data_IF_662537446810
#
_entry.id   IF_662537446810
#
_cell.length_a   1.000
_cell.length_b   1.000
_cell.length_c   1.000
_cell.angle_alpha   90.00
_cell.angle_beta   90.00
_cell.angle_gamma   90.00
#
_symmetry.space_group_name_H-M   'P 1'
#
loop_
_entity.id
_entity.type
_entity.pdbx_description
1 polymer ?
#
# COMPACT_ATOMS: atom_id res chain seq x y z
N UNK A 1 -14.83 -1.66 -24.17
CA UNK A 1 -13.32 -1.28 -22.90
C UNK A 1 -12.94 0.19 -22.41
N UNK A 2 -13.11 1.33 -23.57
CA UNK A 2 -12.70 2.47 -23.18
C UNK A 2 -13.63 3.09 -23.00
N UNK A 3 -14.69 2.92 -22.91
CA UNK A 3 -16.18 4.42 -22.32
C UNK A 3 -15.52 2.96 -20.81
N UNK A 4 -15.81 2.52 -20.07
CA UNK A 4 -15.87 1.69 -19.29
C UNK A 4 -14.44 2.18 -18.40
N UNK A 5 -13.61 1.90 -19.09
CA UNK A 5 -12.14 2.65 -18.63
C UNK A 5 -12.41 4.49 -18.25
N UNK A 6 -12.81 5.36 -18.87
CA UNK A 6 -13.31 6.40 -18.95
C UNK A 6 -14.42 6.43 -17.37
N UNK A 7 -15.38 5.86 -17.18
CA UNK A 7 -16.23 5.43 -16.16
C UNK A 7 -15.64 5.28 -15.02
N UNK A 8 -14.25 4.18 -14.93
CA UNK A 8 -13.85 4.07 -14.02
C UNK A 8 -12.52 4.52 -13.56
N UNK A 9 -12.19 6.13 -13.83
CA UNK A 9 -11.11 6.62 -14.53
C UNK A 9 -11.96 7.91 -13.30
N UNK A 10 -12.95 8.16 -13.60
CA UNK A 10 -13.60 9.39 -13.23
C UNK A 10 -14.18 8.67 -11.66
N UNK A 11 -14.67 7.69 -11.30
CA UNK A 11 -15.13 7.34 -10.31
C UNK A 11 -13.85 6.93 -9.53
N UNK A 12 -12.85 6.41 -9.98
CA UNK A 12 -11.74 6.47 -8.50
C UNK A 12 -10.99 7.84 -8.36
N UNK A 13 -11.21 8.73 -9.27
CA UNK A 13 -10.83 10.27 -8.73
C UNK A 13 -11.94 10.57 -7.97
N UNK A 14 -13.20 10.12 -8.10
CA UNK A 14 -13.85 10.89 -6.94
C UNK A 14 -13.68 10.23 -5.36
N UNK A 15 -13.65 9.46 -5.72
CA UNK A 15 -13.21 8.37 -4.40
C UNK A 15 -11.95 8.56 -3.89
N UNK A 16 -10.89 9.52 -4.62
CA UNK A 16 -9.66 9.77 -4.06
C UNK A 16 -10.06 11.60 -4.02
N UNK A 17 -11.00 12.18 -3.76
CA UNK A 17 -11.34 13.72 -3.52
C UNK A 17 -11.14 14.51 -4.50
N UNK A 18 -11.50 13.87 -5.94
CA UNK A 18 -11.33 15.16 -7.25
C UNK A 18 -12.02 14.71 -8.36
N UNK A 19 -12.47 15.91 -9.10
CA UNK A 19 -13.82 15.88 -10.05
C UNK A 19 -14.82 15.55 -9.45
N UNK A 20 -14.83 16.34 -7.99
CA UNK A 20 -15.89 16.52 -7.42
C UNK A 20 -17.05 18.02 -8.04
N UNK A 21 -16.83 18.27 -8.64
CA UNK A 21 -17.72 19.42 -9.22
C UNK A 21 -18.77 19.01 -9.99
N UNK A 22 -19.72 19.24 -9.69
CA UNK A 22 -21.09 18.68 -10.96
C UNK A 22 -21.32 18.05 -9.68
N UNK A 23 -21.11 17.44 -8.36
CA UNK A 23 -22.08 16.53 -7.54
C UNK A 23 -23.01 17.47 -7.04
N UNK A 24 -23.97 16.88 -6.47
CA UNK A 24 -25.47 17.35 -5.81
C UNK A 24 -24.75 16.95 -4.39
N UNK A 25 -25.31 18.15 -3.40
CA UNK A 25 -24.88 18.15 -1.58
C UNK A 25 -24.95 16.49 -1.21
N UNK A 26 -26.39 16.14 -1.55
CA UNK A 26 -26.38 15.01 -1.37
C UNK A 26 -25.31 13.37 -2.07
N UNK A 27 -25.07 13.69 -3.00
CA UNK A 27 -24.16 13.00 -3.44
C UNK A 27 -23.13 12.90 -2.42
N UNK A 28 -22.22 14.51 -2.15
CA UNK A 28 -21.24 14.27 -1.58
C UNK A 28 -21.02 13.77 -0.28
N UNK A 29 -22.41 14.03 0.63
CA UNK A 29 -22.55 13.31 1.59
C UNK A 29 -22.71 11.86 1.87
N UNK A 30 -23.41 11.40 0.84
CA UNK A 30 -23.34 9.68 0.35
C UNK A 30 -21.80 9.63 0.01
N UNK A 31 -21.44 10.45 -0.45
CA UNK A 31 -19.50 9.55 -0.61
C UNK A 31 -18.77 10.03 0.39
N UNK A 32 -19.20 10.88 1.26
CA UNK A 32 -18.58 11.19 2.74
C UNK A 32 -18.71 9.76 3.57
N UNK A 33 -19.77 9.39 3.58
CA UNK A 33 -20.68 8.55 4.41
C UNK A 33 -19.97 6.99 3.75
N UNK A 34 -20.09 6.86 2.65
CA UNK A 34 -19.34 5.64 2.13
C UNK A 34 -18.00 5.82 2.45
N UNK A 35 -16.83 7.22 2.41
CA UNK A 35 -15.97 6.83 2.28
C UNK A 35 -14.93 6.71 4.12
N UNK A 36 -16.35 6.96 5.26
CA UNK A 36 -15.94 6.99 6.76
C UNK A 36 -16.47 5.12 6.88
N UNK A 37 -17.67 4.30 5.93
CA UNK A 37 -17.50 3.38 6.18
C UNK A 37 -16.59 2.35 5.91
N UNK A 38 -15.90 2.76 4.75
CA UNK A 38 -14.81 1.92 4.13
C UNK A 38 -13.44 2.13 4.92
N UNK A 39 -13.31 3.26 5.43
CA UNK A 39 -12.19 3.94 6.61
C UNK A 39 -12.03 2.78 7.89
N UNK A 40 -13.11 2.20 8.10
CA UNK A 40 -13.43 1.47 9.38
C UNK A 40 -12.92 0.13 8.90
N UNK A 41 -13.53 -0.63 7.53
CA UNK A 41 -13.36 -1.71 7.73
C UNK A 41 -11.50 -1.70 6.90
N UNK A 42 -11.25 -1.07 6.42
CA UNK A 42 -9.45 -1.32 6.04
C UNK A 42 -8.74 -0.99 7.34
N UNK A 43 -9.46 0.05 8.32
CA UNK A 43 -8.62 0.13 9.54
C UNK A 43 -8.61 -1.05 10.69
N UNK A 44 -9.77 -1.94 10.56
CA UNK A 44 -9.82 -3.03 11.06
C UNK A 44 -9.08 -4.39 10.73
N UNK A 45 -8.72 -4.14 9.23
CA UNK A 45 -7.82 -5.19 8.50
C UNK A 45 -6.22 -5.16 8.54
N UNK A 46 -6.26 -3.56 9.12
CA UNK A 46 -4.93 -3.37 9.35
C UNK A 46 -4.73 -3.73 10.71
N UNK A 47 -5.39 -3.64 11.49
CA UNK A 47 -5.59 -4.16 13.05
C UNK A 47 -5.57 -5.56 12.86
N UNK A 48 -6.03 -6.22 12.22
CA UNK A 48 -5.55 -7.43 12.12
C UNK A 48 -4.48 -8.21 12.01
N UNK A 49 -3.87 -7.69 11.17
CA UNK A 49 -2.40 -7.54 10.49
C UNK A 49 -1.41 -7.49 11.54
N UNK A 50 -1.67 -6.20 12.43
CA UNK A 50 -0.80 -5.59 13.81
C UNK A 50 -1.05 -6.86 14.30
N UNK A 51 -2.09 -7.49 15.03
CA UNK A 51 -2.17 -8.52 16.30
C UNK A 51 -1.59 -9.79 15.44
N UNK A 52 -1.84 -10.29 14.49
CA UNK A 52 -1.59 -11.79 13.94
C UNK A 52 0.23 -11.45 13.98
N UNK A 53 0.75 -10.59 14.00
CA UNK A 53 2.30 -10.59 13.64
C UNK A 53 2.76 -10.39 15.09
N UNK A 54 2.10 -9.87 15.95
CA UNK A 54 2.59 -9.52 17.55
C UNK A 54 2.24 -10.64 18.70
N UNK A 55 1.48 -11.65 17.61
CA UNK A 55 1.09 -12.97 18.36
C UNK A 55 2.19 -13.91 17.75
N UNK A 56 2.80 -13.86 16.23
CA UNK A 56 3.77 -15.18 15.51
C UNK A 56 4.91 -14.28 16.55
N UNK A 57 5.07 -13.28 17.04
CA UNK A 57 6.93 -12.45 17.38
C UNK A 57 6.91 -12.91 19.08
N UNK A 58 5.24 -13.07 19.47
CA UNK A 58 5.11 -13.96 20.91
C UNK A 58 6.13 -15.28 20.79
N UNK A 59 5.01 -16.13 19.76
CA UNK A 59 5.23 -17.33 19.97
C UNK A 59 6.55 -17.73 19.73
N UNK A 60 7.68 -16.96 18.67
CA UNK A 60 8.88 -17.12 18.65
C UNK A 60 9.82 -17.12 19.84
N UNK A 61 9.53 -16.43 20.51
CA UNK A 61 10.11 -15.75 22.01
C UNK A 61 10.41 -17.02 22.88
N UNK A 62 9.19 -17.48 22.91
CA UNK A 62 8.57 -18.76 24.05
C UNK A 62 9.10 -19.95 23.63
N UNK A 63 9.01 -19.97 21.94
CA UNK A 63 9.73 -21.44 21.56
C UNK A 63 11.21 -21.25 21.97
N UNK A 64 11.90 -19.97 21.27
CA UNK A 64 13.60 -19.48 21.85
C UNK A 64 13.79 -19.90 23.29
N UNK A 65 13.59 -19.25 24.29
CA UNK A 65 13.32 -20.05 25.60
C UNK A 65 12.78 -21.55 26.24
N UNK A 66 12.87 -22.09 25.56
CA UNK A 66 12.21 -23.52 26.51
C UNK A 66 13.94 -24.29 25.74
N UNK A 67 14.77 -23.62 24.78
CA UNK A 67 15.75 -24.50 24.46
C UNK A 67 16.85 -23.84 25.24
N UNK A 68 16.86 -23.09 26.20
CA UNK A 68 18.17 -22.52 27.03
C UNK A 68 18.00 -23.38 27.99
N UNK A 69 18.84 -24.35 27.89
CA UNK A 69 19.21 -25.58 29.02
C UNK A 69 20.23 -24.88 29.75
N UNK A 70 20.71 -24.80 30.95
CA UNK A 70 22.15 -24.10 31.71
C UNK A 70 23.39 -24.69 30.89
N UNK A 71 23.43 -23.76 29.85
CA UNK A 71 25.29 -23.51 28.87
C UNK A 71 25.73 -23.13 29.95
N UNK A 72 26.66 -23.61 30.32
CA UNK A 72 28.11 -23.09 30.94
C UNK A 72 28.84 -22.08 30.11
N UNK A 73 28.87 -20.76 30.69
CA UNK A 73 29.95 -19.88 29.23
C UNK A 73 31.14 -20.20 29.84
N UNK A 74 31.51 -20.63 28.46
CA UNK A 74 32.83 -20.79 28.10
C UNK A 74 33.18 -19.51 26.88
N UNK A 75 33.66 -18.25 27.05
CA UNK A 75 33.93 -17.22 25.97
C UNK A 75 34.86 -17.56 25.72
N UNK A 76 34.44 -18.23 23.93
CA UNK A 76 36.02 -18.20 23.16
C UNK A 76 35.83 -17.36 22.29
N UNK A 77 37.18 -16.13 22.38
CA UNK A 77 36.97 -15.31 21.44
C UNK A 77 37.81 -15.80 19.92
N UNK A 78 36.74 -16.25 19.21
CA UNK A 78 37.34 -16.43 17.92
C UNK A 78 37.89 -14.93 17.02
N UNK A 79 38.90 -15.17 16.72
CA UNK A 79 39.49 -14.31 15.48
C UNK A 79 39.36 -15.01 14.24
N UNK A 80 39.23 -14.57 13.11
CA UNK A 80 39.75 -14.66 11.69
C UNK A 80 38.97 -14.28 10.68
N UNK A 81 40.18 -13.64 10.36
CA UNK A 81 40.44 -12.30 9.02
C UNK A 81 40.22 -13.04 8.10
N UNK A 82 39.73 -12.43 6.80
CA UNK A 82 39.51 -11.97 5.35
C UNK A 82 39.99 -13.41 4.59
N UNK A 83 39.31 -13.38 3.49
CA UNK A 83 38.98 -13.16 2.08
C UNK A 83 37.76 -13.94 1.40
N UNK A 84 37.26 -13.29 0.93
CA UNK A 84 37.39 -12.75 -0.64
C UNK A 84 37.28 -12.75 -1.65
N UNK A 85 35.97 -13.06 -2.45
CA UNK A 85 35.43 -13.61 -3.80
C UNK A 85 34.17 -13.27 -3.80
N UNK A 86 33.43 -12.58 -4.49
CA UNK A 86 33.62 -11.76 -5.60
C UNK A 86 32.76 -12.53 -6.82
N UNK A 87 31.49 -12.05 -7.10
CA UNK A 87 30.62 -12.34 -8.21
C UNK A 87 29.11 -11.85 -8.08
N UNK A 88 28.66 -10.85 -8.70
CA UNK A 88 28.88 -10.31 -9.97
C UNK A 88 28.01 -9.04 -10.31
N UNK A 89 27.57 -8.03 -9.90
CA UNK A 89 26.74 -6.80 -9.92
C UNK A 89 27.06 -6.55 -11.86
N UNK A 90 26.00 -7.34 -12.59
CA UNK A 90 26.55 -6.46 -13.86
C UNK A 90 25.38 -5.40 -14.32
N UNK A 91 25.99 -4.33 -14.10
CA UNK A 91 25.84 -3.22 -14.38
C UNK A 91 25.85 -3.05 -15.83
N UNK A 92 24.61 -2.94 -16.78
CA UNK A 92 24.56 -2.13 -17.97
C UNK A 92 24.76 -0.88 -17.71
N UNK A 93 25.47 -0.23 -18.06
CA UNK A 93 26.25 0.60 -18.38
C UNK A 93 25.29 1.49 -19.43
N UNK A 94 24.62 2.53 -18.93
CA UNK A 94 23.36 3.13 -19.86
C UNK A 94 23.15 4.19 -19.43
N UNK A 95 24.05 5.58 -19.87
CA UNK A 95 24.44 7.07 -19.39
C UNK A 95 23.67 7.71 -18.88
N UNK A 96 22.36 7.25 -18.62
CA UNK A 96 21.39 7.91 -17.84
C UNK A 96 21.82 7.99 -16.75
N UNK A 97 21.07 9.45 -16.03
CA UNK A 97 21.35 9.93 -14.47
C UNK A 97 20.27 9.01 -14.08
N UNK A 98 19.92 7.94 -12.51
CA UNK A 98 18.96 6.81 -11.96
C UNK A 98 18.09 8.03 -11.36
N UNK A 99 17.05 7.84 -12.50
CA UNK A 99 15.69 8.32 -12.62
C UNK A 99 15.02 8.58 -11.01
N UNK A 100 14.67 9.43 -10.45
CA UNK A 100 13.92 9.42 -9.53
C UNK A 100 12.65 8.54 -9.62
N UNK A 101 12.37 8.04 -8.07
CA UNK A 101 11.53 7.05 -7.87
C UNK A 101 9.97 7.35 -8.77
N UNK A 102 9.67 8.94 -8.15
CA UNK A 102 8.47 9.09 -8.85
C UNK A 102 8.67 9.58 -10.74
N UNK A 103 9.76 9.80 -10.94
CA UNK A 103 9.72 9.90 -12.76
C UNK A 103 9.60 7.98 -12.89
N UNK A 104 10.02 7.44 -12.79
CA UNK A 104 9.83 6.14 -13.17
C UNK A 104 8.69 5.16 -13.33
N UNK A 105 7.98 5.63 -12.11
CA UNK A 105 6.11 5.52 -11.68
C UNK A 105 5.52 6.51 -12.61
N UNK A 106 5.81 7.62 -12.83
CA UNK A 106 5.52 8.21 -14.05
C UNK A 106 5.28 7.83 -15.28
N UNK A 107 6.54 7.69 -15.86
CA UNK A 107 7.29 7.36 -17.11
C UNK A 107 6.20 5.47 -17.17
N UNK A 108 6.04 4.38 -16.06
CA UNK A 108 5.58 3.72 -16.65
C UNK A 108 4.01 3.40 -16.47
N UNK A 109 3.80 4.97 -15.62
CA UNK A 109 2.35 5.15 -16.09
C UNK A 109 1.79 5.55 -16.97
N UNK A 110 2.33 6.65 -17.80
CA UNK A 110 2.61 6.73 -19.07
C UNK A 110 2.87 5.83 -20.25
N UNK A 111 3.67 4.87 -20.13
CA UNK A 111 3.58 3.59 -20.65
C UNK A 111 2.41 1.95 -20.53
N UNK A 112 1.79 2.49 -19.71
CA UNK A 112 0.60 1.82 -19.33
C UNK A 112 -0.37 0.96 -20.28
N UNK A 113 -0.82 0.16 -20.67
CA UNK A 113 -1.47 0.03 -21.99
C UNK A 113 -2.85 -0.03 -21.19
N UNK A 114 -3.84 -0.02 -22.03
CA UNK A 114 -5.49 -0.02 -22.00
C UNK A 114 -6.05 -1.34 -20.42
N UNK A 115 -5.37 -1.96 -20.80
CA UNK A 115 -5.79 -2.99 -20.00
C UNK A 115 -5.26 -2.93 -18.75
N UNK A 116 -4.07 -3.29 -18.57
CA UNK A 116 -3.01 -2.63 -17.37
C UNK A 116 -3.35 -1.63 -16.47
N UNK A 117 -4.16 -0.69 -17.27
CA UNK A 117 -4.80 0.29 -16.22
C UNK A 117 -6.51 -0.02 -15.77
N UNK A 118 -6.77 -0.21 -16.73
CA UNK A 118 -7.91 -0.57 -16.43
C UNK A 118 -8.04 -1.91 -14.83
N UNK A 119 -7.23 -3.02 -14.82
CA UNK A 119 -6.85 -4.13 -14.17
C UNK A 119 -7.09 -3.00 -12.49
N UNK A 120 -5.63 -1.74 -12.41
CA UNK A 120 -5.07 -1.14 -11.60
C UNK A 120 -6.22 -0.39 -10.93
N UNK A 121 -7.11 0.04 -11.78
CA UNK A 121 -8.36 1.07 -11.81
C UNK A 121 -9.57 0.36 -11.09
N UNK A 122 -9.69 -0.75 -11.43
CA UNK A 122 -10.73 -1.94 -11.04
C UNK A 122 -10.22 -2.09 -9.28
N UNK A 123 -8.96 -2.76 -9.12
CA UNK A 123 -8.65 -2.66 -8.01
C UNK A 123 -8.47 -1.91 -7.24
N UNK A 124 -8.30 -0.50 -7.28
CA UNK A 124 -8.33 0.23 -6.73
C UNK A 124 -9.63 0.58 -6.18
N UNK A 125 -10.86 1.11 -6.94
CA UNK A 125 -12.36 1.16 -7.05
C UNK A 125 -12.35 -0.66 -6.12
N UNK A 126 -12.30 -1.10 -5.97
CA UNK A 126 -12.23 -2.59 -5.17
C UNK A 126 -12.04 -2.11 -3.55
N UNK A 127 -11.12 -1.82 -3.65
CA UNK A 127 -10.50 -1.24 -2.65
C UNK A 127 -10.79 -0.49 -1.72
N UNK A 128 -11.42 0.46 -2.48
CA UNK A 128 -11.96 1.83 -2.45
C UNK A 128 -13.54 2.04 -1.58
N UNK A 129 -14.00 1.14 -1.70
CA UNK A 129 -15.42 0.06 -1.80
C UNK A 129 -14.53 -0.76 -0.30
N UNK A 130 -14.00 -1.03 0.25
CA UNK A 130 -13.37 -2.05 1.12
C UNK A 130 -13.44 -3.45 0.74
N UNK A 131 -13.51 -3.96 -0.60
CA UNK A 131 -13.01 -5.29 -0.72
C UNK A 131 -12.16 -5.54 -1.51
N UNK A 132 -11.63 -6.81 -1.95
CA UNK A 132 -10.23 -7.04 -2.39
C UNK A 132 -8.93 -6.91 -1.10
N UNK A 133 -9.48 -6.44 0.17
CA UNK A 133 -7.92 -6.13 1.04
C UNK A 133 -7.22 -7.75 1.09
N UNK A 134 -7.60 -8.99 1.11
CA UNK A 134 -7.12 -9.93 1.58
C UNK A 134 -5.66 -10.12 1.10
N UNK A 135 -4.27 -10.65 1.52
CA UNK A 135 -2.89 -10.38 0.84
C UNK A 135 -2.48 -8.86 0.56
N UNK A 136 -3.62 -7.30 0.72
CA UNK A 136 -2.71 -6.61 1.58
C UNK A 136 -1.99 -6.12 2.36
N UNK A 137 -0.56 -6.48 2.69
CA UNK A 137 0.45 -5.88 3.27
C UNK A 137 -0.17 -4.93 4.47
N UNK A 138 0.60 -4.86 5.50
CA UNK A 138 0.40 -3.36 6.47
C UNK A 138 0.29 -2.05 5.68
N UNK A 139 1.48 -2.01 4.90
CA UNK A 139 2.03 -0.80 4.24
C UNK A 139 0.84 -0.46 2.89
N UNK A 140 0.80 -1.66 2.91
CA UNK A 140 -0.75 -1.07 1.05
C UNK A 140 -1.87 -0.41 2.08
N UNK A 141 -2.24 -1.68 2.99
CA UNK A 141 -3.49 -0.79 3.67
C UNK A 141 -3.22 0.47 4.34
N UNK A 142 -1.93 1.04 4.60
CA UNK A 142 -1.45 2.29 5.17
C UNK A 142 -1.83 3.37 4.13
N UNK A 143 -1.21 3.41 2.82
CA UNK A 143 -1.34 3.83 1.45
C UNK A 143 -3.22 4.13 1.08
N UNK A 144 -3.87 2.82 1.54
CA UNK A 144 -5.26 2.81 0.96
C UNK A 144 -6.11 4.05 2.03
N UNK A 145 -5.58 3.49 3.46
CA UNK A 145 -6.00 4.60 4.17
C UNK A 145 -6.11 6.46 4.05
N UNK A 146 -4.73 6.30 3.63
CA UNK A 146 -4.13 7.70 3.23
C UNK A 146 -5.20 8.08 2.26
N UNK A 147 -5.24 7.30 1.35
CA UNK A 147 -6.29 7.38 -0.19
C UNK A 147 -7.73 7.82 0.23
N UNK A 148 -8.02 6.89 1.07
CA UNK A 148 -9.44 7.33 1.99
C UNK A 148 -9.27 8.98 1.97
N UNK A 149 -8.75 9.33 3.33
CA UNK A 149 -8.34 10.31 3.85
C UNK A 149 -8.33 11.63 2.90
N UNK A 150 -7.72 11.32 1.88
CA UNK A 150 -7.96 12.18 0.94
C UNK A 150 -9.11 12.35 0.20
N UNK A 151 -9.78 11.63 0.05
CA UNK A 151 -11.29 11.43 -0.60
C UNK A 151 -12.12 12.01 0.28
N UNK A 152 -12.37 12.12 1.79
CA UNK A 152 -12.72 12.71 2.44
C UNK A 152 -12.36 14.32 2.95
N UNK A 153 -11.32 14.42 2.68
CA UNK A 153 -10.56 15.74 2.47
C UNK A 153 -11.17 16.39 1.23
N UNK A 154 -11.32 16.21 0.31
CA UNK A 154 -11.78 16.56 -1.04
C UNK A 154 -13.36 16.66 -0.83
N UNK A 155 -13.99 16.11 -0.32
CA UNK A 155 -15.39 16.49 0.29
C UNK A 155 -15.18 17.08 0.70
N UNK A 156 -14.67 16.89 1.99
CA UNK A 156 -14.98 18.24 2.67
C UNK A 156 -14.15 20.10 2.38
N UNK A 157 -13.50 19.52 1.41
CA UNK A 157 -13.42 21.37 1.13
C UNK A 157 -14.58 21.67 -0.07
N UNK A 158 -15.21 20.57 -0.79
CA UNK A 158 -16.41 21.12 -1.62
C UNK A 158 -17.61 21.34 -0.85
N UNK A 159 -17.73 21.22 0.61
CA UNK A 159 -19.04 21.21 1.64
C UNK A 159 -19.12 22.85 2.28
N UNK A 160 -17.94 23.21 2.08
CA UNK A 160 -17.92 24.63 2.49
C UNK A 160 -18.09 25.78 1.44
N UNK A 161 -18.12 25.53 -0.02
CA UNK A 161 -18.72 26.11 -1.04
C UNK A 161 -20.12 26.25 -1.24
#
# INVERSE_FOLDING_TARGET
MESELKRLRLLTRRLTGKDLDGLSFAELQLLRDHLNDVLVIVTNQKNKIKLEKAERLRQQKEAGDENEGPRTRVLVPCRSSNRGSGEREQKQDDGSPPLSRTQIEFEKRKAESMHSEFERLWLLKERMNGRKLTGMTFSELHLLISQIYQGLRGVHEHHHI
#
